data_IF_459403697112
#
_entry.id   IF_459403697112
#
_cell.length_a   1.000
_cell.length_b   1.000
_cell.length_c   1.000
_cell.angle_alpha   90.00
_cell.angle_beta   90.00
_cell.angle_gamma   90.00
#
_symmetry.space_group_name_H-M   'P 1'
#
loop_
_entity.id
_entity.type
_entity.pdbx_description
1 polymer ?
#
# COMPACT_ATOMS: atom_id res chain seq x y z
N UNK A 1 -10.63 18.75 33.84
CA UNK A 1 -11.74 19.38 35.05
C UNK A 1 -11.22 19.14 35.94
N UNK A 2 -10.20 19.90 36.86
CA UNK A 2 -9.90 19.57 37.99
C UNK A 2 -11.32 19.54 39.46
N UNK A 3 -11.63 18.95 39.95
CA UNK A 3 -12.71 18.73 40.64
C UNK A 3 -11.84 19.29 42.13
N UNK A 4 -13.02 20.60 43.07
CA UNK A 4 -11.87 20.58 44.33
C UNK A 4 -12.93 20.14 45.23
N UNK A 5 -12.20 19.14 45.73
CA UNK A 5 -12.62 18.73 47.26
C UNK A 5 -13.69 18.99 48.45
N UNK A 6 -13.61 20.67 48.44
CA UNK A 6 -13.98 21.73 49.44
C UNK A 6 -15.32 21.91 48.53
N UNK A 7 -16.12 21.42 47.64
CA UNK A 7 -17.27 22.11 47.56
C UNK A 7 -18.69 20.68 47.25
N UNK A 8 -17.68 19.39 48.27
CA UNK A 8 -18.64 18.33 48.40
C UNK A 8 -19.94 18.76 49.57
N UNK A 9 -20.62 18.02 49.43
CA UNK A 9 -21.90 18.07 50.47
C UNK A 9 -20.95 17.12 51.59
N UNK A 10 -21.13 17.74 52.62
CA UNK A 10 -21.06 16.90 54.01
C UNK A 10 -21.62 15.37 54.14
N UNK A 11 -23.15 15.65 53.65
CA UNK A 11 -23.70 14.52 54.16
C UNK A 11 -23.56 13.58 53.54
N UNK A 12 -23.12 12.31 53.94
CA UNK A 12 -22.76 11.11 53.30
C UNK A 12 -23.87 10.94 52.31
N UNK A 13 -25.53 10.60 52.45
CA UNK A 13 -26.02 10.10 52.31
C UNK A 13 -26.11 11.17 50.73
N UNK A 14 -26.11 12.33 50.82
CA UNK A 14 -26.62 13.35 49.44
C UNK A 14 -24.69 12.92 48.71
N UNK A 15 -23.83 12.70 49.19
CA UNK A 15 -22.62 12.18 48.68
C UNK A 15 -23.02 10.79 48.04
N UNK A 16 -23.81 9.98 48.52
CA UNK A 16 -24.22 8.45 47.68
C UNK A 16 -24.92 8.32 46.70
N UNK A 17 -25.96 9.56 47.06
CA UNK A 17 -26.28 9.54 46.07
C UNK A 17 -26.23 10.49 44.48
N UNK A 18 -25.18 11.17 44.68
CA UNK A 18 -24.51 11.83 43.96
C UNK A 18 -23.58 11.05 42.76
N UNK A 19 -22.98 9.73 43.73
CA UNK A 19 -21.99 9.32 43.38
C UNK A 19 -22.81 7.88 42.16
N UNK A 20 -24.04 7.59 42.64
CA UNK A 20 -25.06 6.82 42.04
C UNK A 20 -25.71 7.56 40.46
N UNK A 21 -25.71 8.95 40.59
CA UNK A 21 -26.25 9.90 39.68
C UNK A 21 -24.97 9.68 38.44
N UNK A 22 -23.98 10.07 39.25
CA UNK A 22 -22.77 9.69 38.44
C UNK A 22 -22.27 8.39 37.24
N UNK A 23 -22.35 7.43 37.98
CA UNK A 23 -22.20 6.43 37.28
C UNK A 23 -23.21 6.36 36.66
N UNK A 24 -24.64 6.50 36.93
CA UNK A 24 -25.30 6.26 35.70
C UNK A 24 -25.02 7.51 34.30
N UNK A 25 -24.68 8.34 34.63
CA UNK A 25 -24.42 9.28 33.77
C UNK A 25 -23.65 8.65 32.94
N UNK A 26 -22.63 8.49 33.76
CA UNK A 26 -21.23 7.80 33.07
C UNK A 26 -21.60 6.64 32.19
N UNK A 27 -22.17 5.66 33.07
CA UNK A 27 -22.80 4.66 31.58
C UNK A 27 -23.48 4.51 30.32
N UNK A 28 -24.20 5.97 30.80
CA UNK A 28 -24.93 6.46 29.62
C UNK A 28 -24.00 7.12 28.74
N UNK A 29 -23.25 7.50 28.93
CA UNK A 29 -22.05 8.26 28.20
C UNK A 29 -21.54 7.32 27.13
N UNK A 30 -20.64 6.16 28.04
CA UNK A 30 -20.06 5.44 27.79
C UNK A 30 -20.58 4.51 26.61
N UNK A 31 -21.80 4.11 26.77
CA UNK A 31 -23.17 3.64 26.24
C UNK A 31 -23.13 4.01 24.54
N UNK A 32 -23.47 5.50 24.59
CA UNK A 32 -23.50 6.77 23.26
C UNK A 32 -22.17 7.16 22.69
N UNK A 33 -21.34 6.93 23.18
CA UNK A 33 -19.60 6.60 22.91
C UNK A 33 -19.38 5.51 21.88
N UNK A 34 -19.73 4.03 22.70
CA UNK A 34 -19.72 3.06 22.09
C UNK A 34 -20.80 2.94 20.51
N UNK A 35 -22.08 3.55 20.71
CA UNK A 35 -22.98 3.84 19.73
C UNK A 35 -22.14 4.54 18.40
N UNK A 36 -21.71 5.37 18.29
CA UNK A 36 -21.24 6.42 17.49
C UNK A 36 -19.37 5.70 17.01
N UNK A 37 -19.05 4.97 17.91
CA UNK A 37 -18.07 4.30 17.46
C UNK A 37 -17.90 3.41 16.96
N UNK A 38 -19.33 2.35 17.09
CA UNK A 38 -19.57 1.09 15.94
C UNK A 38 -20.00 1.98 14.72
N UNK A 39 -21.07 3.21 14.77
CA UNK A 39 -21.61 3.68 13.82
C UNK A 39 -20.23 4.22 12.44
N UNK A 40 -19.37 4.82 13.06
CA UNK A 40 -18.61 5.67 12.67
C UNK A 40 -17.44 4.62 11.91
N UNK A 41 -17.17 3.32 12.47
CA UNK A 41 -16.38 1.77 12.13
C UNK A 41 -17.51 1.37 10.62
N UNK A 42 -18.88 1.08 10.75
CA UNK A 42 -19.67 0.51 9.90
C UNK A 42 -19.59 1.73 8.65
N UNK A 43 -19.59 3.05 8.45
CA UNK A 43 -19.40 4.21 7.43
C UNK A 43 -18.05 4.11 6.92
N UNK A 44 -17.07 3.78 7.48
CA UNK A 44 -15.99 3.77 7.36
C UNK A 44 -15.90 2.40 6.37
N UNK A 45 -15.81 1.30 6.94
CA UNK A 45 -15.51 0.21 6.34
C UNK A 45 -16.83 0.23 5.09
N UNK A 46 -17.99 0.81 5.02
CA UNK A 46 -18.54 0.73 3.63
C UNK A 46 -17.97 2.14 2.72
N UNK A 47 -17.18 2.89 3.28
CA UNK A 47 -16.46 3.84 2.38
C UNK A 47 -15.14 3.12 1.79
N UNK A 48 -14.49 2.32 2.47
CA UNK A 48 -13.41 1.70 1.70
C UNK A 48 -13.90 0.49 1.24
N UNK A 49 -15.13 -0.21 1.17
CA UNK A 49 -15.73 -1.42 0.60
C UNK A 49 -16.33 -0.70 -0.73
N UNK A 50 -16.37 0.55 -0.99
CA UNK A 50 -16.77 1.24 -2.70
C UNK A 50 -16.57 -0.13 -3.33
N UNK A 51 -17.60 -0.66 -4.19
CA UNK A 51 -17.58 -1.65 -5.35
C UNK A 51 -16.70 -1.76 -6.49
N UNK A 52 -16.41 -0.69 -6.49
CA UNK A 52 -14.39 -0.56 -7.52
C UNK A 52 -13.47 -0.72 -6.85
N UNK A 53 -13.07 -0.76 -5.49
CA UNK A 53 -11.99 -1.18 -4.63
C UNK A 53 -12.26 -2.82 -4.54
N UNK A 54 -13.42 -3.61 -4.39
CA UNK A 54 -13.31 -4.49 -3.75
C UNK A 54 -12.73 -5.66 -5.12
N UNK A 55 -11.89 -6.57 -4.74
CA UNK A 55 -11.76 -7.72 -5.94
C UNK A 55 -12.76 -8.80 -5.72
N UNK A 56 -13.15 -8.97 -7.56
CA UNK A 56 -13.73 -10.10 -7.54
C UNK A 56 -13.57 -11.23 -6.84
N UNK A 57 -14.03 -12.35 -6.66
CA UNK A 57 -13.90 -13.57 -6.74
C UNK A 57 -12.84 -13.85 -7.70
N UNK A 58 -13.23 -14.06 -9.13
CA UNK A 58 -12.12 -14.20 -10.18
C UNK A 58 -10.67 -13.54 -10.24
N UNK A 59 -10.67 -12.37 -9.31
CA UNK A 59 -9.40 -11.81 -8.95
C UNK A 59 -8.64 -12.24 -7.87
N UNK A 60 -9.33 -12.62 -6.97
CA UNK A 60 -9.05 -13.38 -5.25
C UNK A 60 -8.19 -15.05 -5.62
N UNK A 61 -9.05 -15.58 -6.91
CA UNK A 61 -8.44 -16.97 -7.22
C UNK A 61 -7.83 -16.35 -7.98
N UNK A 62 -7.01 -15.88 -8.92
CA UNK A 62 -5.96 -15.42 -9.53
C UNK A 62 -4.51 -14.96 -8.33
N UNK A 63 -5.06 -14.39 -7.60
CA UNK A 63 -3.95 -14.22 -5.85
C UNK A 63 -3.45 -15.69 -5.72
N UNK A 64 -4.76 -16.39 -5.25
CA UNK A 64 -4.61 -17.24 -4.47
C UNK A 64 -3.53 -18.75 -5.35
N UNK A 65 -4.12 -18.85 -6.52
CA UNK A 65 -3.31 -19.46 -7.45
C UNK A 65 -1.58 -19.28 -7.96
N UNK A 66 -1.39 -17.74 -7.75
CA UNK A 66 0.07 -17.11 -7.87
C UNK A 66 0.63 -17.27 -6.95
N UNK A 67 -0.06 -17.10 -5.42
CA UNK A 67 0.68 -17.78 -3.95
C UNK A 67 1.01 -18.59 -4.12
N UNK A 68 -0.04 -20.30 -4.03
CA UNK A 68 0.50 -21.13 -4.29
C UNK A 68 1.56 -21.71 -4.89
N UNK A 69 1.78 -21.16 -6.55
CA UNK A 69 2.75 -21.32 -7.55
C UNK A 69 3.89 -20.94 -6.61
N UNK A 70 4.17 -19.76 -6.09
CA UNK A 70 5.44 -19.56 -5.28
C UNK A 70 5.70 -20.22 -4.50
N UNK A 71 4.97 -20.96 -3.26
CA UNK A 71 4.99 -22.00 -2.38
C UNK A 71 5.70 -23.31 -2.88
N UNK A 72 4.85 -23.71 -4.33
CA UNK A 72 5.20 -24.80 -4.85
C UNK A 72 7.41 -24.94 -5.32
N UNK A 73 7.33 -23.30 -5.92
CA UNK A 73 8.39 -23.19 -6.58
C UNK A 73 9.63 -23.32 -5.58
N UNK A 74 9.43 -23.07 -4.00
CA UNK A 74 10.34 -22.13 -3.57
C UNK A 74 10.64 -23.67 -2.42
N UNK A 75 9.35 -25.02 -2.19
CA UNK A 75 9.41 -25.91 -1.99
C UNK A 75 10.52 -27.02 -2.87
N UNK A 76 10.17 -26.87 -4.42
CA UNK A 76 10.95 -27.73 -5.24
C UNK A 76 12.44 -27.35 -5.34
N UNK A 77 12.41 -26.07 -4.76
CA UNK A 77 14.14 -25.82 -4.80
C UNK A 77 14.85 -26.06 -2.97
N UNK A 78 14.30 -26.77 -2.25
CA UNK A 78 14.97 -27.32 -1.39
C UNK A 78 15.54 -28.45 -1.48
N UNK A 79 17.48 -28.33 -1.14
CA UNK A 79 18.25 -28.79 -1.40
C UNK A 79 18.04 -30.71 -0.51
N UNK A 80 17.96 -31.88 -1.58
CA UNK A 80 17.79 -32.66 -1.05
C UNK A 80 19.67 -33.07 -0.92
N UNK A 81 19.55 -33.31 0.49
CA UNK A 81 20.95 -33.44 1.12
C UNK A 81 21.82 -34.85 0.34
N UNK A 82 22.39 -34.65 -0.32
CA UNK A 82 23.31 -35.50 -0.38
C UNK A 82 24.99 -34.96 -0.08
N UNK A 83 25.62 -35.79 1.13
CA UNK A 83 26.67 -36.26 1.56
C UNK A 83 27.00 -36.50 0.73
N UNK A 84 28.55 -36.01 0.05
CA UNK A 84 29.91 -36.34 -0.35
C UNK A 84 31.06 -35.53 -0.76
N UNK A 85 31.61 -35.76 0.76
CA UNK A 85 33.09 -35.07 0.81
C UNK A 85 33.65 -35.81 -0.36
N UNK A 86 34.44 -35.51 -1.44
CA UNK A 86 35.74 -35.52 -2.05
C UNK A 86 36.32 -34.31 -2.78
N UNK A 87 37.01 -33.52 -2.58
CA UNK A 87 38.28 -32.71 -3.35
C UNK A 87 38.83 -33.64 -4.28
N UNK A 88 38.94 -33.61 -5.75
CA UNK A 88 40.60 -33.16 -5.70
C UNK A 88 40.50 -31.96 -6.69
N UNK A 89 41.58 -30.98 -6.38
CA UNK A 89 42.60 -30.73 -6.64
C UNK A 89 42.74 -30.51 -8.59
N UNK A 90 42.51 -29.04 -8.85
CA UNK A 90 43.69 -28.44 -9.36
C UNK A 90 43.61 -28.91 -10.74
N UNK A 91 42.56 -28.10 -12.39
CA UNK A 91 43.56 -27.82 -13.31
C UNK A 91 42.13 -26.51 -13.55
N UNK A 92 43.84 -25.25 -13.92
CA UNK A 92 43.56 -24.17 -14.19
C UNK A 92 43.23 -24.30 -15.51
N UNK A 93 41.76 -23.42 -15.95
CA UNK A 93 41.90 -22.81 -17.05
C UNK A 93 41.12 -21.56 -17.20
N UNK A 94 41.24 -20.43 -17.34
CA UNK A 94 40.78 -19.39 -17.00
C UNK A 94 39.61 -18.85 -17.76
N UNK A 95 38.74 -17.84 -16.80
CA UNK A 95 37.64 -17.32 -17.69
C UNK A 95 36.71 -17.13 -16.50
N UNK A 96 36.77 -16.09 -15.49
CA UNK A 96 36.29 -15.30 -14.75
C UNK A 96 34.52 -15.63 -14.97
N UNK A 97 34.17 -16.44 -14.90
CA UNK A 97 32.30 -16.41 -14.50
C UNK A 97 32.15 -16.46 -13.22
N UNK A 98 32.69 -14.89 -12.64
CA UNK A 98 31.94 -13.63 -11.54
C UNK A 98 30.25 -14.39 -11.70
N UNK A 99 29.85 -15.27 -10.47
CA UNK A 99 28.09 -15.25 -10.32
C UNK A 99 28.13 -14.27 -10.09
N UNK A 100 27.33 -13.80 -11.10
CA UNK A 100 26.78 -12.52 -10.89
C UNK A 100 25.23 -12.47 -9.81
N UNK A 101 25.80 -12.37 -8.78
CA UNK A 101 24.45 -12.09 -7.58
C UNK A 101 23.40 -11.85 -8.11
N UNK A 102 22.27 -12.65 -8.32
CA UNK A 102 20.85 -11.73 -9.02
C UNK A 102 20.32 -11.23 -8.07
N UNK A 103 20.68 -9.81 -8.43
CA UNK A 103 19.43 -8.93 -7.54
C UNK A 103 18.43 -8.66 -8.51
N UNK A 104 17.18 -8.79 -7.24
CA UNK A 104 15.88 -9.37 -7.28
C UNK A 104 15.77 -7.96 -8.78
N UNK A 105 15.75 -7.73 -9.81
CA UNK A 105 15.35 -7.00 -10.58
C UNK A 105 14.65 -7.43 -11.53
N UNK A 106 14.03 -6.84 -12.54
CA UNK A 106 13.51 -7.33 -13.97
C UNK A 106 14.80 -7.66 -14.98
N UNK A 107 15.23 -8.81 -15.55
CA UNK A 107 16.04 -9.23 -16.20
C UNK A 107 15.92 -8.21 -17.59
N UNK A 108 17.08 -7.62 -17.91
CA UNK A 108 17.26 -6.88 -19.12
C UNK A 108 16.45 -7.94 -20.50
N UNK A 109 16.17 -6.56 -21.21
CA UNK A 109 15.34 -7.18 -22.19
C UNK A 109 16.54 -7.81 -23.28
N UNK A 110 16.43 -9.38 -23.96
CA UNK A 110 17.17 -9.88 -24.27
C UNK A 110 17.82 -9.12 -26.24
N UNK A 111 19.41 -9.16 -26.05
CA UNK A 111 19.97 -8.13 -27.08
C UNK A 111 19.39 -8.99 -28.89
N UNK A 112 19.13 -9.78 -28.64
CA UNK A 112 18.20 -10.02 -30.12
C UNK A 112 16.92 -9.54 -30.34
N UNK A 113 16.48 -8.83 -29.30
CA UNK A 113 15.18 -7.69 -29.22
C UNK A 113 15.17 -6.45 -29.63
N UNK A 114 15.14 -5.82 -30.97
CA UNK A 114 15.00 -4.58 -31.17
C UNK A 114 14.39 -3.93 -30.15
N UNK A 115 14.80 -2.93 -29.98
CA UNK A 115 14.09 -0.59 -29.08
C UNK A 115 13.58 -0.38 -29.96
N UNK A 116 12.38 -0.67 -30.63
CA UNK A 116 12.06 0.87 -31.73
C UNK A 116 11.10 1.19 -31.02
N UNK A 117 11.24 2.95 -31.10
CA UNK A 117 10.14 3.71 -30.39
C UNK A 117 9.32 3.90 -31.10
N UNK A 118 7.71 3.63 -30.46
CA UNK A 118 6.08 3.61 -31.03
C UNK A 118 5.92 4.98 -30.34
N UNK A 119 5.90 6.22 -31.01
CA UNK A 119 5.04 7.17 -30.87
C UNK A 119 3.89 7.49 -31.14
N UNK A 120 2.85 6.87 -30.22
CA UNK A 120 1.32 7.54 -30.71
C UNK A 120 1.08 8.67 -30.12
N UNK A 121 0.73 9.61 -31.07
CA UNK A 121 0.24 10.85 -31.07
C UNK A 121 -1.28 10.51 -30.98
N UNK A 122 -2.06 11.68 -30.66
CA UNK A 122 -3.60 11.93 -30.95
C UNK A 122 -4.13 12.34 -32.37
N UNK A 123 -4.70 12.27 -32.72
CA UNK A 123 -5.13 12.69 -34.05
C UNK A 123 -5.30 14.35 -34.45
N UNK A 124 -5.37 14.90 -35.08
CA UNK A 124 -5.81 16.55 -35.11
C UNK A 124 -6.82 17.11 -34.33
N UNK A 125 -8.11 15.91 -34.60
CA UNK A 125 -9.15 16.16 -34.40
C UNK A 125 -9.80 16.02 -33.04
N UNK A 126 -8.54 15.11 -32.06
CA UNK A 126 -8.93 15.07 -31.02
C UNK A 126 -7.72 15.81 -29.96
N UNK A 127 -7.05 16.80 -30.46
CA UNK A 127 -6.19 17.10 -30.03
C UNK A 127 -6.71 19.03 -29.55
N UNK A 128 -8.26 19.06 -29.95
CA UNK A 128 -9.28 19.70 -29.28
C UNK A 128 -10.00 19.72 -28.55
N UNK A 129 -10.61 19.90 -27.38
CA UNK A 129 -11.72 19.80 -26.35
C UNK A 129 -13.21 19.97 -27.14
N UNK A 130 -14.11 19.01 -26.97
CA UNK A 130 -15.34 18.79 -27.55
C UNK A 130 -15.93 19.57 -26.87
N UNK A 131 -15.97 19.88 -26.02
CA UNK A 131 -16.55 21.26 -25.08
C UNK A 131 -16.63 22.50 -25.24
N UNK A 132 -15.27 22.80 -25.12
CA UNK A 132 -14.54 24.31 -25.34
C UNK A 132 -13.88 24.59 -26.33
N UNK A 133 -13.66 23.92 -27.60
CA UNK A 133 -12.71 23.88 -28.53
C UNK A 133 -11.28 24.41 -28.43
N UNK A 134 -10.84 24.74 -27.35
CA UNK A 134 -9.66 24.64 -26.70
C UNK A 134 -8.61 23.45 -27.01
N UNK A 135 -7.60 24.20 -27.13
CA UNK A 135 -6.37 23.00 -27.90
C UNK A 135 -6.32 21.83 -26.35
N UNK A 136 -6.28 21.17 -26.66
CA UNK A 136 -5.86 19.82 -25.20
C UNK A 136 -3.72 19.96 -25.17
N UNK A 137 -3.68 20.50 -23.48
CA UNK A 137 -2.05 20.94 -23.39
C UNK A 137 -1.49 19.74 -23.18
N UNK A 138 -0.01 18.94 -23.90
CA UNK A 138 0.16 18.12 -23.12
C UNK A 138 1.17 18.14 -21.56
N UNK A 139 0.98 17.04 -20.71
CA UNK A 139 0.54 17.57 -19.34
C UNK A 139 2.33 17.43 -18.81
N UNK A 140 2.99 16.74 -20.17
CA UNK A 140 4.55 16.50 -19.67
C UNK A 140 5.32 17.89 -19.44
N UNK A 141 4.60 19.12 -20.12
CA UNK A 141 5.74 20.48 -20.87
C UNK A 141 5.52 21.47 -19.39
N UNK A 142 4.72 21.32 -18.31
CA UNK A 142 3.82 22.00 -17.36
C UNK A 142 5.09 22.20 -15.95
N UNK A 143 6.28 21.68 -16.05
CA UNK A 143 7.35 21.24 -15.32
C UNK A 143 8.44 21.50 -15.46
N UNK A 144 8.64 21.72 -16.68
CA UNK A 144 9.97 22.44 -17.60
C UNK A 144 10.40 23.96 -16.94
N UNK A 145 9.68 25.08 -17.08
CA UNK A 145 9.91 26.21 -16.89
C UNK A 145 10.65 26.65 -15.65
N UNK A 146 9.80 25.90 -14.44
CA UNK A 146 10.16 26.66 -13.05
C UNK A 146 11.72 26.03 -12.52
N UNK A 147 12.43 24.73 -13.02
CA UNK A 147 13.59 24.44 -12.54
C UNK A 147 14.71 24.85 -13.86
N UNK A 148 14.78 26.18 -14.35
CA UNK A 148 15.99 26.77 -15.41
C UNK A 148 16.36 28.20 -14.33
N UNK A 149 15.94 28.57 -13.53
CA UNK A 149 16.09 29.81 -12.92
C UNK A 149 17.10 29.45 -11.07
N UNK A 150 17.52 27.85 -11.08
CA UNK A 150 18.18 27.18 -9.77
C UNK A 150 19.79 27.28 -10.00
N UNK A 151 19.90 27.20 -11.61
CA UNK A 151 21.40 26.55 -11.85
C UNK A 151 22.03 28.25 -12.24
N UNK A 152 22.22 29.14 -12.65
CA UNK A 152 22.77 30.37 -12.40
C UNK A 152 23.09 30.91 -11.12
N UNK A 153 23.46 30.08 -9.91
CA UNK A 153 24.64 31.31 -9.10
C UNK A 153 25.54 30.60 -8.87
#
# INVERSE_FOLDING_TARGET
MAFDPKHLPEDPKRLQQMVLDLMAQLDRESSERSKVEALLRELLDAKRNRKSEQLSTDQLALFAAAWQARQTEVEAEAPKGNDSDDDPTAKLGGGDSAAKKRTGGRQPLPRHLKRERITHDLSEEEKHCSTCQQDLRPMVKSRANDMNMFRRS
#
